data_IF_434149236438
#
_entry.id   IF_434149236438
#
_cell.length_a   1.000
_cell.length_b   1.000
_cell.length_c   1.000
_cell.angle_alpha   90.00
_cell.angle_beta   90.00
_cell.angle_gamma   90.00
#
_symmetry.space_group_name_H-M   'P 1'
#
loop_
_entity.id
_entity.type
_entity.pdbx_description
1 polymer ?
#
# COMPACT_ATOMS: atom_id res chain seq x y z
N UNK A 1 3.26 -11.21 15.05
CA UNK A 1 4.34 -9.60 14.81
C UNK A 1 3.75 -9.59 14.00
N UNK A 2 3.08 -8.44 13.38
CA UNK A 2 2.92 -7.79 11.89
C UNK A 2 3.81 -6.96 11.57
N UNK A 3 3.83 -7.11 10.26
CA UNK A 3 4.94 -6.27 9.33
C UNK A 3 3.62 -4.98 8.34
N UNK A 4 4.51 -3.88 8.65
CA UNK A 4 4.32 -2.86 7.31
C UNK A 4 4.80 -3.32 5.90
N UNK A 5 4.30 -3.59 4.81
CA UNK A 5 4.80 -3.43 3.91
C UNK A 5 4.48 -2.28 2.72
N UNK A 6 5.58 -1.54 2.48
CA UNK A 6 5.78 -0.34 1.68
C UNK A 6 6.18 -0.46 -0.15
N UNK A 7 5.23 -0.09 -0.97
CA UNK A 7 5.24 -0.37 -2.17
C UNK A 7 5.26 1.05 -3.12
N UNK A 8 6.95 0.91 -3.51
CA UNK A 8 6.97 2.13 -4.10
C UNK A 8 7.54 2.39 -5.82
N UNK A 9 7.35 1.22 -6.05
CA UNK A 9 6.94 1.31 -7.59
C UNK A 9 5.57 0.96 -8.45
N UNK A 10 5.37 1.36 -9.90
CA UNK A 10 3.89 1.21 -9.75
C UNK A 10 3.86 -0.44 -10.74
N UNK A 11 2.86 -0.81 -11.06
CA UNK A 11 2.78 -2.73 -11.70
C UNK A 11 3.36 -2.88 -12.30
N UNK A 12 4.54 -2.17 -13.04
CA UNK A 12 5.26 -2.26 -14.39
C UNK A 12 6.21 -3.39 -13.28
N UNK A 13 6.53 -3.13 -12.25
CA UNK A 13 7.93 -4.01 -11.42
C UNK A 13 7.15 -4.63 -11.14
N UNK A 14 5.83 -5.61 -10.95
CA UNK A 14 5.46 -6.81 -9.87
C UNK A 14 5.60 -6.65 -8.82
N UNK A 15 5.86 -5.89 -7.76
CA UNK A 15 6.52 -6.02 -6.75
C UNK A 15 5.23 -6.02 -5.88
N UNK A 16 3.78 -5.65 -5.87
CA UNK A 16 2.83 -5.97 -5.53
C UNK A 16 2.39 -7.95 -5.31
N UNK A 17 2.79 -8.09 -6.63
CA UNK A 17 2.65 -9.48 -6.74
C UNK A 17 3.61 -10.49 -5.88
N UNK A 18 4.99 -9.99 -5.60
CA UNK A 18 5.77 -10.55 -4.96
C UNK A 18 5.23 -10.33 -3.62
N UNK A 19 5.22 -8.92 -3.05
CA UNK A 19 4.56 -8.80 -1.49
C UNK A 19 3.79 -9.70 -1.05
N UNK A 20 1.90 -10.17 -1.93
CA UNK A 20 1.64 -11.23 -1.83
C UNK A 20 1.76 -12.80 -2.01
N UNK A 21 3.36 -13.34 -2.30
CA UNK A 21 3.54 -14.28 -1.73
C UNK A 21 3.90 -14.83 -0.25
N UNK A 22 4.23 -13.40 0.31
CA UNK A 22 4.77 -13.80 1.56
C UNK A 22 3.93 -13.21 2.54
N UNK A 23 3.13 -12.48 2.63
CA UNK A 23 2.14 -11.30 3.69
C UNK A 23 1.26 -12.57 4.03
N UNK A 24 0.99 -12.00 5.61
CA UNK A 24 0.24 -12.84 6.39
C UNK A 24 -0.95 -12.27 6.93
N UNK A 25 -1.78 -12.92 7.39
CA UNK A 25 -2.80 -12.51 8.22
C UNK A 25 -2.86 -11.11 8.96
N UNK A 26 -3.41 -9.67 8.87
CA UNK A 26 -2.83 -8.99 10.16
C UNK A 26 -1.35 -8.28 9.73
N UNK A 27 -0.87 -8.29 8.61
CA UNK A 27 0.04 -7.54 7.83
C UNK A 27 -0.73 -6.13 7.15
N UNK A 28 -0.29 -5.27 6.96
CA UNK A 28 -0.44 -3.78 6.36
C UNK A 28 0.46 -3.63 5.03
N UNK A 29 -0.85 -3.40 4.06
CA UNK A 29 -0.01 -2.63 3.20
C UNK A 29 0.26 -1.03 2.90
N UNK A 30 0.99 -0.09 2.33
CA UNK A 30 1.20 1.30 2.43
C UNK A 30 1.79 1.23 0.93
N UNK A 31 1.03 1.74 -0.09
CA UNK A 31 1.53 2.13 -1.32
C UNK A 31 2.20 4.01 -1.32
N UNK A 32 2.99 4.05 -1.81
CA UNK A 32 4.04 5.44 -1.19
C UNK A 32 4.54 5.49 -3.04
N UNK A 33 5.23 6.72 -3.34
CA UNK A 33 5.88 7.21 -4.40
C UNK A 33 4.83 7.26 -5.73
N UNK A 34 5.75 6.03 -6.71
CA UNK A 34 5.11 5.43 -7.58
C UNK A 34 3.98 4.40 -7.36
N UNK A 35 4.19 3.56 -6.31
CA UNK A 35 3.34 2.65 -5.93
C UNK A 35 1.88 2.84 -5.79
N UNK A 36 1.69 4.47 -5.66
CA UNK A 36 0.39 4.77 -5.22
C UNK A 36 -0.84 4.76 -6.74
N UNK A 37 0.07 4.45 -7.82
CA UNK A 37 -0.91 4.16 -8.84
C UNK A 37 -2.02 2.52 -9.01
N UNK A 38 -1.36 1.59 -8.04
CA UNK A 38 -1.76 0.31 -7.57
C UNK A 38 -3.30 0.75 -7.22
N UNK A 39 -3.18 2.05 -5.98
CA UNK A 39 -4.65 2.74 -5.63
C UNK A 39 -5.53 2.83 -6.46
N UNK A 40 -5.33 2.93 -7.85
CA UNK A 40 -6.84 3.19 -8.82
C UNK A 40 -6.58 1.73 -9.68
N UNK A 41 -5.81 0.38 -9.01
CA UNK A 41 -5.76 -0.85 -10.06
C UNK A 41 -6.84 -1.62 -9.52
N UNK A 42 -7.80 -1.97 -9.55
CA UNK A 42 -8.95 -2.60 -9.07
C UNK A 42 -8.72 -4.34 -9.32
N UNK A 43 -8.15 -4.77 -10.23
CA UNK A 43 -7.88 -5.99 -10.59
C UNK A 43 -6.34 -6.57 -9.85
N UNK A 44 -5.35 -5.42 -9.44
CA UNK A 44 -4.58 -5.72 -8.66
C UNK A 44 -4.80 -5.68 -6.92
N UNK A 45 -5.49 -4.60 -6.87
CA UNK A 45 -6.45 -4.58 -5.47
C UNK A 45 -7.46 -6.28 -5.04
N UNK A 46 -7.75 -6.17 -6.01
CA UNK A 46 -8.87 -7.40 -5.74
C UNK A 46 -8.17 -9.14 -5.61
N UNK A 47 -6.68 -8.84 -5.68
CA UNK A 47 -6.19 -9.99 -5.29
C UNK A 47 -5.28 -10.14 -3.72
N UNK A 48 -5.60 -8.74 -3.11
CA UNK A 48 -4.72 -8.51 -1.56
C UNK A 48 -6.19 -9.34 -0.61
N UNK A 49 -6.01 -9.88 0.22
CA UNK A 49 -6.71 -10.38 1.02
C UNK A 49 -7.95 -9.51 2.20
N UNK A 50 -8.63 -9.98 2.48
CA UNK A 50 -9.19 -9.09 3.14
C UNK A 50 -8.96 -8.76 4.48
N UNK A 51 -8.27 -9.49 5.00
CA UNK A 51 -7.39 -9.36 5.98
C UNK A 51 -6.51 -8.67 6.60
N UNK A 52 -6.17 -7.59 5.63
CA UNK A 52 -4.83 -6.91 4.76
C UNK A 52 -5.25 -5.52 4.72
N UNK A 53 -5.06 -5.07 5.46
CA UNK A 53 -5.62 -2.98 5.20
C UNK A 53 -4.75 -2.67 4.42
N UNK A 54 -5.24 -1.58 3.31
CA UNK A 54 -4.32 -1.43 1.96
C UNK A 54 -4.42 0.24 2.56
N UNK A 55 -3.74 0.88 2.25
CA UNK A 55 -3.56 2.22 2.20
C UNK A 55 -2.54 3.10 1.71
N UNK A 56 -3.03 4.52 0.63
CA UNK A 56 -2.16 5.27 -0.32
C UNK A 56 -2.17 6.83 0.30
N UNK A 57 -0.34 6.87 0.14
CA UNK A 57 -0.24 8.04 1.07
C UNK A 57 -0.72 9.12 0.14
N UNK A 58 -1.51 10.02 0.79
CA UNK A 58 -2.27 10.96 0.05
C UNK A 58 -1.54 12.01 -0.64
N UNK A 59 -0.05 12.15 -0.02
CA UNK A 59 0.50 13.24 -0.70
C UNK A 59 0.79 13.25 -2.24
N UNK A 60 1.27 11.47 -2.47
CA UNK A 60 1.77 10.85 -3.93
C UNK A 60 0.42 10.93 -4.42
N UNK A 61 -0.72 10.47 -3.57
CA UNK A 61 -2.10 10.47 -4.54
C UNK A 61 -2.30 11.96 -4.81
N UNK A 62 -2.09 13.17 -4.66
CA UNK A 62 -2.31 14.23 -4.58
C UNK A 62 -0.96 14.81 -5.73
N UNK A 63 0.11 14.44 -5.99
CA UNK A 63 1.08 15.05 -6.67
C UNK A 63 0.76 14.34 -7.99
N UNK A 64 0.24 12.97 -7.99
CA UNK A 64 0.03 12.47 -9.66
C UNK A 64 -1.28 12.45 -9.96
N UNK A 65 -1.84 13.23 -8.97
CA UNK A 65 -3.65 13.44 -9.43
C UNK A 65 -4.47 12.53 -9.27
N UNK A 66 -4.44 11.33 -8.33
CA UNK A 66 -5.46 10.12 -8.27
C UNK A 66 -6.21 10.00 -7.12
N UNK A 67 -5.87 11.46 -6.52
CA UNK A 67 -7.00 11.66 -5.35
C UNK A 67 -7.97 11.10 -5.12
N UNK A 68 -8.82 11.33 -6.68
CA UNK A 68 -10.40 11.15 -6.35
C UNK A 68 -10.70 10.21 -7.20
N UNK A 69 -9.49 9.27 -7.61
CA UNK A 69 -9.60 7.56 -8.84
C UNK A 69 -9.51 7.05 -8.31
N UNK A 70 -8.69 6.80 -7.05
CA UNK A 70 -8.60 5.36 -5.90
C UNK A 70 -9.83 4.56 -6.33
N UNK A 71 -9.96 3.17 -5.38
CA UNK A 71 -10.30 2.38 -5.18
C UNK A 71 -10.80 2.60 -3.73
N UNK A 72 -12.26 2.05 -2.87
CA UNK A 72 -12.85 2.31 -1.91
C UNK A 72 -11.82 1.90 -1.15
N UNK A 73 -11.30 0.16 -1.35
CA UNK A 73 -11.02 -0.39 -0.69
C UNK A 73 -9.51 0.14 -0.07
N UNK A 74 -8.93 1.40 -0.46
CA UNK A 74 -7.60 1.92 -0.41
C UNK A 74 -8.07 3.16 0.99
N UNK A 75 -7.79 2.86 2.04
CA UNK A 75 -7.75 4.04 2.73
C UNK A 75 -6.50 5.09 3.17
N UNK A 76 -7.14 6.43 2.32
CA UNK A 76 -6.04 7.94 2.00
C UNK A 76 -5.27 8.13 3.09
N UNK A 77 -4.38 7.68 3.31
CA UNK A 77 -3.54 8.53 5.03
C UNK A 77 -2.47 9.12 4.11
N UNK A 78 -2.25 9.90 5.41
CA UNK A 78 -1.12 11.12 5.46
C UNK A 78 0.09 10.87 6.20
N UNK A 79 1.36 11.21 6.17
CA UNK A 79 2.88 11.14 6.92
C UNK A 79 2.70 11.02 8.77
N UNK A 80 1.47 11.40 9.44
CA UNK A 80 1.33 10.98 10.20
C UNK A 80 0.81 9.63 10.80
N UNK A 81 -0.20 9.19 9.80
CA UNK A 81 -0.32 7.68 9.77
C UNK A 81 0.63 6.92 9.08
N UNK A 82 1.37 6.91 8.51
CA UNK A 82 2.41 6.50 7.61
C UNK A 82 3.40 6.26 9.00
N UNK A 83 4.08 7.19 9.86
CA UNK A 83 4.91 6.96 11.08
C UNK A 83 4.44 6.28 11.84
N UNK A 84 2.81 6.28 12.58
CA UNK A 84 1.93 5.25 13.25
C UNK A 84 2.10 3.89 12.97
N UNK A 85 2.10 3.70 11.56
CA UNK A 85 2.06 2.29 11.25
C UNK A 85 3.35 1.68 11.35
N UNK A 86 4.36 2.74 10.85
CA UNK A 86 5.89 2.19 11.47
C UNK A 86 6.05 1.85 12.31
N UNK A 87 5.02 2.27 13.53
CA UNK A 87 5.81 1.82 15.15
C UNK A 87 4.47 0.82 15.17
N UNK A 88 3.51 0.99 15.00
CA UNK A 88 2.35 -0.34 15.17
C UNK A 88 2.77 -1.73 14.52
N UNK A 89 3.69 -1.74 14.05
CA UNK A 89 4.54 -2.82 13.61
C UNK A 89 5.68 -3.47 13.95
N UNK A 90 6.00 -4.71 13.84
CA UNK A 90 6.98 -5.05 14.31
C UNK A 90 8.06 -4.48 13.45
N UNK A 91 8.28 -4.54 12.25
CA UNK A 91 9.42 -4.31 11.26
C UNK A 91 8.75 -3.72 9.69
N UNK A 92 8.97 -2.91 9.15
CA UNK A 92 8.54 -2.33 7.80
C UNK A 92 9.61 -3.45 6.93
N UNK A 93 8.66 -3.87 5.67
CA UNK A 93 9.30 -4.25 4.40
C UNK A 93 9.17 -3.72 3.24
N UNK A 94 10.46 -2.94 2.67
CA UNK A 94 10.09 -2.00 1.73
C UNK A 94 10.51 -2.59 0.05
N UNK A 95 9.79 -2.50 -0.50
CA UNK A 95 9.65 -3.01 -2.48
C UNK A 95 9.67 -1.73 -3.02
N UNK A 96 10.88 -1.95 -3.49
CA UNK A 96 11.76 -0.74 -4.18
C UNK A 96 12.11 -1.24 -5.74
#
# INVERSE_FOLDING_TARGET
MSSLHTISRSSQHELLQACLKIINPGDEILFIEDGVYYCCDKKSLSLISRDNYVYGLREDLVARGLRDKQDALVEVVGYHKFVELTVQHSKTVSWF
#
